data_IF_803984822201
#
_entry.id   IF_803984822201
#
_cell.length_a   1.000
_cell.length_b   1.000
_cell.length_c   1.000
_cell.angle_alpha   90.00
_cell.angle_beta   90.00
_cell.angle_gamma   90.00
#
_symmetry.space_group_name_H-M   'P 1'
#
loop_
_entity.id
_entity.type
_entity.pdbx_description
1 polymer ?
#
# COMPACT_ATOMS: atom_id res chain seq x y z
N UNK A 1 -27.88 -36.43 5.71
CA UNK A 1 -26.55 -36.18 6.10
C UNK A 1 -26.77 -35.31 4.43
N UNK A 2 -26.44 -33.84 4.87
CA UNK A 2 -26.81 -32.87 4.00
C UNK A 2 -25.34 -32.34 3.78
N UNK A 3 -25.12 -32.39 2.41
CA UNK A 3 -23.63 -32.08 1.64
C UNK A 3 -23.76 -31.19 1.69
N UNK A 4 -22.86 -29.77 2.30
CA UNK A 4 -22.51 -28.75 2.11
C UNK A 4 -21.54 -28.26 1.44
N UNK A 5 -22.10 -27.76 0.18
CA UNK A 5 -22.07 -27.55 -0.80
C UNK A 5 -20.51 -26.51 -0.85
N UNK A 6 -19.79 -26.47 -1.15
CA UNK A 6 -18.51 -25.25 -1.25
C UNK A 6 -18.35 -25.05 -1.91
N UNK A 7 -19.17 -23.64 -1.84
CA UNK A 7 -19.74 -22.61 -2.87
C UNK A 7 -17.85 -21.90 -3.51
N UNK A 8 -17.48 -22.15 -4.24
CA UNK A 8 -16.13 -21.80 -4.82
C UNK A 8 -16.22 -20.28 -5.23
N UNK A 9 -15.67 -19.25 -4.42
CA UNK A 9 -15.86 -18.26 -3.97
C UNK A 9 -15.11 -17.35 -5.57
N UNK A 10 -15.73 -16.33 -6.23
CA UNK A 10 -14.72 -16.21 -7.56
C UNK A 10 -14.25 -14.66 -7.10
N UNK A 11 -13.28 -14.99 -7.41
CA UNK A 11 -12.75 -13.18 -6.74
C UNK A 11 -12.16 -13.37 -8.26
N UNK A 12 -12.42 -11.12 -8.32
CA UNK A 12 -11.89 -10.73 -9.11
C UNK A 12 -11.35 -9.16 -9.09
N UNK A 13 -10.19 -9.19 -9.62
CA UNK A 13 -9.54 -8.11 -8.89
C UNK A 13 -9.21 -6.87 -10.03
N UNK A 14 -9.29 -5.54 -9.55
CA UNK A 14 -8.91 -4.54 -10.81
C UNK A 14 -7.97 -3.88 -10.17
N UNK A 15 -7.11 -3.47 -10.76
CA UNK A 15 -5.31 -2.44 -10.31
C UNK A 15 -5.59 -1.91 -11.28
N UNK A 16 -5.50 -0.57 -10.77
CA UNK A 16 -5.13 0.80 -11.30
C UNK A 16 -4.04 1.79 -11.01
N UNK A 17 -3.53 2.17 -11.84
CA UNK A 17 -2.22 3.05 -11.54
C UNK A 17 -2.46 4.47 -12.91
N UNK A 18 -2.19 5.73 -12.59
CA UNK A 18 -2.17 6.75 -13.83
C UNK A 18 -0.87 6.39 -14.30
N UNK A 19 0.32 6.14 -14.02
CA UNK A 19 1.14 5.63 -14.83
C UNK A 19 1.20 3.78 -15.50
N UNK A 20 1.46 4.29 -16.81
CA UNK A 20 1.12 3.11 -17.94
C UNK A 20 2.13 1.87 -17.63
N UNK A 21 3.60 2.61 -17.22
CA UNK A 21 4.68 1.41 -17.38
C UNK A 21 4.33 0.95 -16.06
N UNK A 22 3.55 1.45 -15.24
CA UNK A 22 3.51 0.45 -13.96
C UNK A 22 2.39 -0.33 -13.90
N UNK A 23 1.25 0.16 -14.79
CA UNK A 23 0.47 -0.62 -15.23
C UNK A 23 0.88 -2.13 -16.26
N UNK A 24 1.74 -1.34 -16.91
CA UNK A 24 2.59 -2.59 -17.78
C UNK A 24 2.78 -3.26 -17.10
N UNK A 25 3.74 -3.34 -16.27
CA UNK A 25 4.49 -4.20 -15.34
C UNK A 25 3.28 -5.03 -14.25
N UNK A 26 2.48 -4.26 -13.93
CA UNK A 26 1.71 -5.25 -13.49
C UNK A 26 0.50 -6.03 -14.24
N UNK A 27 0.29 -5.67 -15.52
CA UNK A 27 -0.22 -6.58 -16.56
C UNK A 27 1.00 -7.69 -16.80
N UNK A 28 1.79 -7.58 -16.49
CA UNK A 28 3.14 -9.09 -17.17
C UNK A 28 3.07 -9.88 -16.00
N UNK A 29 2.90 -9.54 -14.40
CA UNK A 29 2.97 -10.41 -13.57
C UNK A 29 1.39 -11.13 -13.38
N UNK A 30 0.74 -10.33 -13.87
CA UNK A 30 -0.92 -11.08 -13.83
C UNK A 30 -0.65 -12.25 -14.67
N UNK A 31 -0.07 -11.98 -16.40
CA UNK A 31 -0.05 -13.13 -17.16
C UNK A 31 0.97 -14.12 -16.56
N UNK A 32 1.74 -13.93 -16.06
CA UNK A 32 3.14 -14.79 -15.76
C UNK A 32 2.45 -15.53 -14.42
N UNK A 33 1.52 -14.92 -13.88
CA UNK A 33 1.09 -15.91 -12.39
C UNK A 33 -0.57 -15.95 -12.64
N UNK A 34 -0.82 -15.80 -13.64
CA UNK A 34 -2.16 -16.67 -13.73
C UNK A 34 -3.13 -16.03 -12.69
N UNK A 35 -2.89 -14.78 -11.85
CA UNK A 35 -3.88 -14.10 -11.47
C UNK A 35 -5.43 -13.61 -12.14
N UNK A 36 -6.26 -13.64 -11.00
CA UNK A 36 -7.76 -13.33 -11.16
C UNK A 36 -7.73 -11.63 -11.81
N UNK A 37 -7.49 -11.05 -12.27
CA UNK A 37 -6.99 -9.73 -12.34
C UNK A 37 -6.75 -9.13 -13.65
N UNK A 38 -7.12 -7.38 -13.37
CA UNK A 38 -6.86 -6.69 -15.02
C UNK A 38 -6.04 -5.38 -14.44
N UNK A 39 -5.11 -5.24 -15.13
CA UNK A 39 -4.00 -3.82 -14.71
C UNK A 39 -5.23 -2.59 -16.03
N UNK A 40 -5.55 -1.48 -15.28
CA UNK A 40 -5.69 -0.13 -15.48
C UNK A 40 -5.80 0.89 -16.07
N UNK A 41 -4.95 1.64 -16.34
CA UNK A 41 -4.68 3.35 -16.85
C UNK A 41 -6.10 3.71 -16.20
N UNK A 42 -5.63 4.44 -14.90
CA UNK A 42 -6.72 5.66 -14.28
C UNK A 42 -6.47 6.56 -13.40
N UNK A 43 -6.42 7.61 -12.75
CA UNK A 43 -6.39 8.51 -12.15
C UNK A 43 -7.26 8.33 -11.20
N UNK A 44 -6.68 7.75 -10.19
CA UNK A 44 -7.44 7.90 -8.84
C UNK A 44 -8.80 8.75 -8.20
N UNK A 45 -8.40 10.30 -8.74
CA UNK A 45 -9.14 11.26 -8.47
C UNK A 45 -10.90 11.40 -9.57
N UNK A 46 -10.39 10.35 -10.38
CA UNK A 46 -11.90 10.46 -10.70
C UNK A 46 -11.87 9.04 -11.92
N UNK A 47 -12.25 8.01 -10.85
CA UNK A 47 -11.88 6.32 -11.34
C UNK A 47 -13.25 6.46 -12.33
N UNK A 48 -13.06 5.56 -14.00
CA UNK A 48 -14.15 5.14 -14.36
C UNK A 48 -14.96 4.06 -14.09
N UNK A 49 -14.86 3.63 -12.97
CA UNK A 49 -15.67 2.27 -12.70
C UNK A 49 -17.57 3.17 -12.22
N UNK A 50 -18.04 2.43 -12.18
CA UNK A 50 -19.58 2.76 -12.21
C UNK A 50 -19.91 3.03 -9.99
N UNK A 51 -20.69 3.45 -9.81
CA UNK A 51 -20.99 3.58 -8.37
C UNK A 51 -21.57 2.02 -8.11
N UNK A 52 -21.34 2.00 -6.77
CA UNK A 52 -21.62 0.67 -5.95
C UNK A 52 -20.96 -0.74 -6.77
N UNK A 53 -19.56 -0.42 -7.39
CA UNK A 53 -19.04 -1.75 -7.88
C UNK A 53 -18.33 -2.65 -7.30
N UNK A 54 -17.46 -1.96 -6.43
CA UNK A 54 -17.00 -2.72 -5.10
C UNK A 54 -16.95 -3.57 -3.90
N UNK A 55 -17.10 -4.70 -3.55
CA UNK A 55 -17.29 -4.88 -2.00
C UNK A 55 -15.85 -4.54 -1.30
N UNK A 56 -14.61 -4.77 -1.97
CA UNK A 56 -13.68 -3.99 -0.89
C UNK A 56 -12.57 -2.99 -2.36
N UNK A 57 -12.15 -2.16 -1.46
CA UNK A 57 -10.87 -1.34 -2.11
C UNK A 57 -9.67 -0.92 -1.53
N UNK A 58 -8.92 -0.80 -1.88
CA UNK A 58 -7.27 -0.87 -1.22
C UNK A 58 -6.71 -0.37 -1.88
N UNK A 59 -6.32 1.00 -1.11
CA UNK A 59 -5.11 2.48 -1.60
C UNK A 59 -4.05 2.50 -0.58
N UNK A 60 -3.17 1.37 -1.48
CA UNK A 60 -1.62 1.80 -0.53
C UNK A 60 -0.70 2.71 -1.08
N UNK A 61 -0.62 3.17 0.02
CA UNK A 61 1.16 4.33 -0.36
C UNK A 61 0.83 5.54 -1.31
N UNK A 62 -0.53 5.60 -1.52
CA UNK A 62 -0.59 6.96 -2.80
C UNK A 62 -1.52 8.27 -2.23
N UNK A 63 -2.01 8.32 -1.34
CA UNK A 63 -2.29 9.26 -0.62
C UNK A 63 -1.82 10.55 -0.12
N UNK A 64 -0.79 10.21 0.38
CA UNK A 64 0.66 11.67 0.41
C UNK A 64 0.99 12.11 -0.88
N UNK A 65 1.19 11.28 -1.99
CA UNK A 65 0.89 12.29 -3.50
C UNK A 65 0.09 12.75 -4.50
N UNK A 66 -1.16 12.77 -3.84
CA UNK A 66 -2.17 12.99 -4.54
C UNK A 66 -2.08 15.05 -3.94
N UNK A 67 -2.99 15.20 -4.76
CA UNK A 67 -3.17 17.07 -4.66
C UNK A 67 -4.64 16.90 -3.46
N UNK A 68 -4.64 17.96 -2.81
CA UNK A 68 -6.05 17.56 -2.05
C UNK A 68 -5.66 16.99 -1.08
N UNK A 69 -4.40 16.76 -0.50
CA UNK A 69 -4.32 15.31 0.18
C UNK A 69 -4.89 14.02 -0.25
N UNK A 70 -5.39 14.07 -1.24
CA UNK A 70 -5.89 12.93 -1.48
C UNK A 70 -7.35 12.41 -1.38
N UNK A 71 -8.28 13.71 -0.95
CA UNK A 71 -9.90 14.01 -0.70
C UNK A 71 -10.17 13.49 -1.44
N UNK A 72 -9.94 13.61 -3.00
CA UNK A 72 -11.35 13.48 -3.91
C UNK A 72 -10.74 12.05 -4.14
N UNK A 73 -9.35 11.34 -4.53
CA UNK A 73 -9.58 9.61 -4.27
C UNK A 73 -10.42 9.46 -3.48
N UNK A 74 -10.53 9.65 -2.37
CA UNK A 74 -11.28 9.17 -1.29
C UNK A 74 -12.64 8.98 -1.36
N UNK A 75 -13.24 9.89 -1.98
CA UNK A 75 -15.03 10.46 -2.78
C UNK A 75 -14.41 9.11 -3.81
N UNK A 76 -13.83 9.21 -4.80
CA UNK A 76 -14.03 7.98 -5.77
C UNK A 76 -14.29 6.59 -5.10
N UNK A 77 -13.69 6.54 -4.27
CA UNK A 77 -13.48 4.97 -3.28
C UNK A 77 -14.74 5.15 -2.52
N UNK A 78 -15.37 6.03 -1.87
CA UNK A 78 -16.87 5.97 -1.17
C UNK A 78 -17.76 6.02 -2.42
N UNK A 79 -17.25 6.27 -3.25
CA UNK A 79 -18.63 6.40 -4.63
C UNK A 79 -18.62 5.05 -5.28
N UNK A 80 -18.04 4.50 -5.36
CA UNK A 80 -17.26 3.66 -6.12
C UNK A 80 -17.49 1.94 -5.17
N UNK A 81 -17.72 2.01 -3.74
CA UNK A 81 -17.44 0.65 -3.03
C UNK A 81 -19.54 0.99 -3.00
N UNK A 82 -19.33 -0.43 -2.62
CA UNK A 82 -21.03 -0.68 -2.19
C UNK A 82 -21.22 -0.29 -0.66
N UNK A 83 -22.46 -0.48 -0.30
CA UNK A 83 -23.38 0.12 1.02
C UNK A 83 -22.57 -1.12 1.41
N UNK A 84 -22.11 -0.97 2.73
CA UNK A 84 -21.27 -2.13 3.70
C UNK A 84 -20.06 -2.54 3.30
N UNK A 85 -19.61 -2.08 2.28
CA UNK A 85 -18.72 -2.32 1.48
C UNK A 85 -17.11 -1.44 2.27
N UNK A 86 -16.03 -2.36 2.08
CA UNK A 86 -14.65 -2.18 3.08
C UNK A 86 -13.34 -1.31 2.38
N UNK A 87 -13.36 -0.29 2.77
CA UNK A 87 -12.05 0.56 2.98
C UNK A 87 -10.44 0.23 3.04
N UNK A 88 -9.21 -0.16 2.95
CA UNK A 88 -8.37 -0.39 3.23
C UNK A 88 -7.50 0.86 2.96
N UNK A 89 -6.98 2.00 3.70
CA UNK A 89 -5.80 2.80 3.04
C UNK A 89 -5.19 2.98 4.34
N UNK A 90 -3.18 3.45 3.95
CA UNK A 90 -2.51 2.98 4.54
C UNK A 90 -1.94 4.89 4.11
N UNK A 91 -0.95 5.44 5.34
CA UNK A 91 -0.54 6.32 5.50
C UNK A 91 1.35 5.51 6.00
N UNK A 92 2.31 6.98 5.90
CA UNK A 92 3.20 6.72 6.53
C UNK A 92 3.73 7.07 8.04
N UNK A 93 3.59 6.56 9.04
CA UNK A 93 3.65 6.95 10.41
C UNK A 93 5.11 7.23 10.66
N UNK A 94 5.96 6.92 10.52
CA UNK A 94 7.62 6.82 9.74
C UNK A 94 8.02 7.14 8.92
N UNK A 95 9.19 7.38 8.89
CA UNK A 95 10.29 7.66 7.49
C UNK A 95 11.49 7.70 7.46
N UNK A 96 12.37 7.05 8.29
CA UNK A 96 13.39 6.85 8.51
C UNK A 96 14.51 7.41 8.00
N UNK A 97 14.54 7.43 6.56
CA UNK A 97 15.42 7.99 5.59
C UNK A 97 15.06 9.48 5.76
N UNK A 98 13.96 10.11 5.50
CA UNK A 98 13.89 11.55 5.34
C UNK A 98 14.59 12.22 6.29
N UNK A 99 15.41 12.46 7.05
CA UNK A 99 16.13 13.07 7.96
C UNK A 99 17.66 13.09 7.55
N UNK A 100 18.37 12.19 7.01
CA UNK A 100 19.26 11.72 6.54
C UNK A 100 19.42 12.36 4.77
N UNK A 101 18.39 12.29 4.02
CA UNK A 101 18.02 12.95 3.13
C UNK A 101 17.98 14.43 3.35
N UNK A 102 17.48 14.90 4.08
CA UNK A 102 17.37 16.23 4.33
C UNK A 102 18.72 16.69 4.48
N UNK A 103 19.37 15.94 5.06
CA UNK A 103 20.89 16.84 5.59
C UNK A 103 21.58 16.94 4.35
N UNK A 104 22.05 15.99 3.51
CA UNK A 104 22.13 15.65 2.45
C UNK A 104 21.58 16.88 1.40
N UNK A 105 20.53 17.38 0.97
CA UNK A 105 19.53 17.96 0.44
C UNK A 105 20.42 19.65 0.99
N UNK A 106 20.61 19.93 2.01
CA UNK A 106 21.51 20.76 2.53
C UNK A 106 22.35 21.01 2.52
N UNK A 107 23.29 19.77 2.14
CA UNK A 107 24.45 20.31 1.91
C UNK A 107 25.03 20.61 0.27
N UNK A 108 23.74 19.89 -0.06
CA UNK A 108 24.24 19.58 -1.49
C UNK A 108 23.55 20.39 -2.81
N UNK A 109 22.87 21.07 -2.01
CA UNK A 109 21.53 22.30 -2.95
C UNK A 109 21.80 23.91 -2.47
N UNK A 110 21.54 24.07 -4.03
CA UNK A 110 21.74 25.89 -3.36
C UNK A 110 20.81 26.77 -2.44
N UNK A 111 21.12 27.68 -1.52
CA UNK A 111 20.37 27.89 -0.24
C UNK A 111 19.00 28.84 -0.99
N UNK A 112 17.90 27.99 -0.24
CA UNK A 112 16.54 28.57 -0.85
C UNK A 112 16.20 27.24 -1.47
N UNK A 113 16.67 26.23 -2.00
CA UNK A 113 15.88 25.11 -2.49
C UNK A 113 15.01 24.20 -1.86
N UNK A 114 13.95 24.05 -1.93
CA UNK A 114 12.86 23.35 -1.21
C UNK A 114 13.65 21.56 -0.80
N UNK A 115 13.32 21.36 0.53
CA UNK A 115 13.48 19.97 0.86
C UNK A 115 12.60 19.04 0.09
N UNK A 116 13.42 18.02 -0.10
CA UNK A 116 12.59 16.52 -0.63
C UNK A 116 11.48 16.37 -0.03
N UNK A 117 9.81 16.26 -0.18
CA UNK A 117 9.08 15.88 0.54
C UNK A 117 8.78 16.66 2.10
N UNK A 118 9.05 17.86 1.68
CA UNK A 118 8.29 18.49 2.89
C UNK A 118 7.16 19.12 3.14
N UNK A 119 6.93 19.14 4.54
CA UNK A 119 5.51 18.57 4.64
C UNK A 119 4.80 17.04 5.07
N UNK A 120 5.90 16.32 4.62
CA UNK A 120 5.47 14.90 4.61
C UNK A 120 5.14 14.72 6.30
N UNK A 121 5.78 14.86 7.40
CA UNK A 121 5.65 14.87 8.71
C UNK A 121 3.98 14.77 8.69
N UNK A 122 3.28 15.94 8.60
CA UNK A 122 1.75 15.80 8.69
C UNK A 122 0.91 14.48 8.12
N UNK A 123 1.21 13.45 7.54
CA UNK A 123 1.35 12.18 7.28
C UNK A 123 1.23 10.90 8.45
N UNK A 124 2.23 11.72 9.46
CA UNK A 124 2.43 10.71 10.54
C UNK A 124 1.11 10.68 11.71
N UNK A 125 1.01 11.59 12.18
CA UNK A 125 -0.02 11.32 12.94
C UNK A 125 -1.50 10.23 12.33
N UNK A 126 -2.02 9.76 12.88
CA UNK A 126 -2.74 9.02 12.43
C UNK A 126 -4.34 9.47 12.38
N UNK A 127 -4.87 10.64 13.01
CA UNK A 127 -5.73 11.75 13.19
C UNK A 127 -5.50 12.23 12.19
N UNK A 128 -4.81 12.64 11.39
CA UNK A 128 -4.53 13.34 9.89
C UNK A 128 -4.95 12.20 8.97
N UNK A 129 -4.69 10.74 8.86
CA UNK A 129 -5.50 10.06 7.89
C UNK A 129 -6.97 9.88 8.24
N UNK A 130 -7.04 9.93 9.48
CA UNK A 130 -8.63 9.71 9.91
C UNK A 130 -9.66 11.02 8.93
N UNK A 131 -9.07 12.22 9.33
CA UNK A 131 -9.50 13.05 8.77
C UNK A 131 -9.66 13.24 7.30
N UNK A 132 -8.65 12.99 6.93
CA UNK A 132 -8.66 12.73 5.34
C UNK A 132 -9.51 11.74 4.70
N UNK A 133 -9.75 10.64 5.38
CA UNK A 133 -11.34 9.64 5.18
C UNK A 133 -12.32 10.34 5.49
N UNK A 134 -12.62 10.88 6.63
CA UNK A 134 -14.29 11.19 6.85
C UNK A 134 -14.55 12.40 5.88
N UNK A 135 -13.46 13.57 4.98
CA UNK A 135 -13.79 14.46 4.17
C UNK A 135 -13.68 13.57 2.93
N UNK A 136 -13.40 12.52 2.78
CA UNK A 136 -13.61 11.55 1.79
C UNK A 136 -15.28 10.99 1.79
N UNK A 137 -15.92 10.93 2.87
CA UNK A 137 -17.20 10.36 2.59
C UNK A 137 -17.79 9.38 3.84
N UNK A 138 -16.93 8.85 4.35
CA UNK A 138 -16.82 8.28 5.51
C UNK A 138 -16.81 8.17 6.84
N UNK A 139 -17.44 7.80 7.57
CA UNK A 139 -18.28 7.47 8.90
C UNK A 139 -17.30 7.54 9.87
N UNK A 140 -17.09 8.65 10.77
CA UNK A 140 -16.23 8.34 12.01
C UNK A 140 -16.07 7.18 12.84
N UNK A 141 -17.08 6.79 13.18
CA UNK A 141 -17.45 5.79 13.75
C UNK A 141 -17.06 4.62 13.40
N UNK A 142 -17.15 4.28 12.08
CA UNK A 142 -16.48 3.06 11.23
C UNK A 142 -15.70 2.98 10.84
N UNK A 143 -14.43 4.16 11.32
CA UNK A 143 -13.04 4.18 11.18
C UNK A 143 -12.69 3.53 12.35
N UNK A 144 -11.80 2.22 11.82
CA UNK A 144 -10.70 1.53 12.49
C UNK A 144 -9.40 1.90 12.23
N UNK A 145 -8.99 2.41 13.15
CA UNK A 145 -7.19 2.62 12.91
C UNK A 145 -6.10 1.86 13.82
N UNK A 146 -5.33 1.44 12.91
CA UNK A 146 -3.84 0.51 12.96
C UNK A 146 -2.50 0.69 13.07
N UNK A 147 -1.59 0.73 13.25
CA UNK A 147 -0.24 0.65 13.35
C UNK A 147 -0.02 -0.57 12.99
N UNK A 148 0.58 -0.53 11.71
CA UNK A 148 1.29 -1.96 11.23
C UNK A 148 2.86 -1.57 10.49
N UNK A 149 3.81 -2.36 11.21
CA UNK A 149 5.28 -2.07 10.59
C UNK A 149 5.56 -2.91 9.14
N UNK A 150 5.55 -1.57 8.49
CA UNK A 150 6.62 -2.39 6.91
C UNK A 150 8.13 -2.63 7.34
N UNK A 151 8.74 -4.14 7.14
CA UNK A 151 9.62 -4.17 7.31
C UNK A 151 10.46 -4.41 6.16
N UNK A 152 11.90 -3.58 6.75
CA UNK A 152 13.00 -3.59 5.65
C UNK A 152 13.95 -4.78 5.69
N UNK A 153 13.99 -5.75 5.80
CA UNK A 153 15.20 -6.71 5.77
C UNK A 153 16.02 -6.01 4.46
N UNK A 154 17.26 -5.40 4.69
CA UNK A 154 18.41 -5.08 4.19
C UNK A 154 19.47 -6.17 4.01
N UNK A 155 19.41 -7.46 3.21
CA UNK A 155 20.24 -8.20 2.97
C UNK A 155 21.44 -8.29 2.39
N UNK A 156 22.63 -7.46 3.54
CA UNK A 156 24.17 -7.12 3.50
C UNK A 156 24.31 -8.74 2.76
N UNK A 157 25.42 -8.69 1.95
CA UNK A 157 25.99 -10.03 1.69
C UNK A 157 27.33 -9.94 2.19
N UNK A 158 27.26 -9.53 3.77
CA UNK A 158 28.62 -9.67 4.15
C UNK A 158 27.93 -10.14 5.75
N UNK A 159 28.40 -11.35 5.75
CA UNK A 159 28.26 -12.46 6.92
C UNK A 159 28.59 -11.27 8.72
N UNK A 160 27.56 -11.19 8.71
CA UNK A 160 27.81 -10.86 10.29
C UNK A 160 28.07 -11.88 11.10
N UNK A 161 29.04 -11.90 11.52
CA UNK A 161 29.05 -13.20 12.73
C UNK A 161 27.86 -13.88 13.68
N UNK A 162 27.25 -14.87 14.18
CA UNK A 162 26.10 -14.87 14.79
C UNK A 162 26.69 -14.52 16.29
N UNK A 163 25.06 -13.76 16.64
CA UNK A 163 25.58 -13.38 18.27
C UNK A 163 24.38 -14.58 18.59
N UNK A 164 24.39 -15.54 19.65
CA UNK A 164 24.14 -16.48 20.01
C UNK A 164 22.70 -16.39 20.90
N UNK A 165 21.26 -16.43 20.72
CA UNK A 165 20.75 -16.13 21.83
C UNK A 165 19.26 -16.67 21.36
N UNK A 166 18.80 -17.33 19.96
CA UNK A 166 17.49 -17.48 19.87
C UNK A 166 17.61 -18.48 19.88
N UNK A 167 16.51 -19.61 19.72
CA UNK A 167 16.14 -20.83 19.81
C UNK A 167 15.75 -21.56 18.49
N UNK A 168 16.31 -22.43 18.18
CA UNK A 168 16.02 -23.26 16.69
C UNK A 168 14.79 -23.29 16.04
N UNK A 169 13.69 -23.65 17.08
CA UNK A 169 12.26 -23.85 16.73
C UNK A 169 11.94 -22.53 16.09
N UNK A 170 12.08 -21.39 16.01
CA UNK A 170 11.46 -20.02 15.96
C UNK A 170 12.52 -19.77 14.15
N UNK A 171 13.45 -19.89 13.84
CA UNK A 171 14.42 -20.39 12.76
C UNK A 171 13.45 -21.50 11.86
N UNK A 172 13.18 -22.17 12.25
CA UNK A 172 12.24 -22.91 11.43
C UNK A 172 10.95 -22.61 10.74
N UNK A 173 9.72 -22.25 11.81
CA UNK A 173 8.76 -21.80 11.20
C UNK A 173 8.48 -20.70 9.98
N UNK A 174 9.94 -19.71 10.73
CA UNK A 174 10.35 -18.55 9.85
C UNK A 174 10.79 -18.68 8.39
N UNK A 175 11.72 -20.33 8.17
CA UNK A 175 12.19 -20.55 6.80
C UNK A 175 11.47 -21.04 5.94
N UNK A 176 10.33 -21.79 6.25
CA UNK A 176 9.02 -22.54 5.94
C UNK A 176 8.36 -21.15 4.91
N UNK A 177 8.62 -19.70 5.45
CA UNK A 177 7.52 -19.13 4.30
C UNK A 177 8.75 -18.28 3.54
N UNK A 178 9.99 -18.92 3.45
CA UNK A 178 11.26 -17.46 2.48
C UNK A 178 11.59 -18.64 1.63
N UNK A 179 11.19 -19.70 1.32
CA UNK A 179 11.63 -20.98 0.18
C UNK A 179 10.47 -21.12 -0.73
N UNK A 180 9.61 -19.89 -1.21
CA UNK A 180 9.41 -19.49 -2.42
C UNK A 180 10.16 -18.51 -3.25
N UNK A 181 11.24 -19.06 -3.80
CA UNK A 181 12.18 -18.56 -4.13
C UNK A 181 12.16 -17.54 -5.37
N UNK A 182 13.07 -17.02 -5.06
CA UNK A 182 14.31 -16.53 -6.54
C UNK A 182 13.23 -16.25 -7.98
N UNK A 183 12.60 -14.50 -8.32
CA UNK A 183 12.86 -13.54 -9.03
C UNK A 183 12.93 -12.48 -8.55
N UNK A 184 13.65 -11.91 -8.69
CA UNK A 184 13.14 -9.96 -8.06
C UNK A 184 12.47 -9.50 -9.28
N UNK A 185 10.85 -9.38 -7.82
CA UNK A 185 10.15 -8.61 -8.28
C UNK A 185 9.49 -8.17 -7.24
N UNK A 186 9.57 -6.57 -6.14
CA UNK A 186 8.97 -6.53 -5.41
C UNK A 186 7.27 -6.54 -5.23
N UNK A 187 6.49 -7.14 -4.08
CA UNK A 187 4.92 -7.28 -4.33
C UNK A 187 4.97 -5.92 -3.82
N UNK A 188 3.71 -5.27 -4.21
CA UNK A 188 3.31 -3.93 -3.63
C UNK A 188 1.54 -4.76 -4.18
N UNK A 189 1.30 -5.39 -3.04
CA UNK A 189 -0.46 -4.66 -3.00
C UNK A 189 -0.54 -3.75 -2.19
#
# INVERSE_FOLDING_TARGET
>A
MDAVATTSVQISLKGTDINEKAVEVYKSRIATNSWPAEGLQMDSNKLEFADNNFIYSIGNAFLFVLPNDGIDAMKEYYRTLKSGGTLIVNSRAYVPNMEPIHAVAKATRSPGTPLPRDGFQRWSPAEFLRDVVEKGGFEKDKITLGREMLWLQLLSSHTLQPCSGVSLEVRQKLACLSQTRLTGTRLYI
#
